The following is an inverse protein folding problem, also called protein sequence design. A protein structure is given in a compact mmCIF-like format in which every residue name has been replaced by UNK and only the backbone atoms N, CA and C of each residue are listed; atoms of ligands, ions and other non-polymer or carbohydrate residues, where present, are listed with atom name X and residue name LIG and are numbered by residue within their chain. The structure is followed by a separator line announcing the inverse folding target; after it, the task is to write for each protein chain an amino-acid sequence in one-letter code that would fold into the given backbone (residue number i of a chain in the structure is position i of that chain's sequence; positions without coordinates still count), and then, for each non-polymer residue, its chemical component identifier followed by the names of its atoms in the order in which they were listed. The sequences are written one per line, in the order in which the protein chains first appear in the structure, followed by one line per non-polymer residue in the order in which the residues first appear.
data_IF_760636562670
#
_entry.id   IF_760636562670
#
_cell.length_a   1.000
_cell.length_b   1.000
_cell.length_c   1.000
_cell.angle_alpha   90.00
_cell.angle_beta   90.00
_cell.angle_gamma   90.00
#
_symmetry.space_group_name_H-M   'P 1'
#
loop_
_entity.id
_entity.type
_entity.pdbx_description
1 polymer ?
#
# COMPACT_ATOMS: atom_id res chain seq x y z
N UNK A 1 -4.05 -30.30 -18.62
CA UNK A 1 -3.86 -29.50 -20.03
C UNK A 1 -2.63 -28.56 -19.16
N UNK A 2 -1.83 -28.47 -19.85
CA UNK A 2 -0.36 -27.71 -19.07
C UNK A 2 -0.65 -26.17 -20.12
N UNK A 3 -1.26 -24.97 -19.56
CA UNK A 3 -1.27 -23.95 -20.31
C UNK A 3 0.28 -22.92 -20.38
N UNK A 4 0.82 -23.13 -21.78
CA UNK A 4 2.12 -22.35 -21.56
C UNK A 4 2.41 -21.14 -20.97
N UNK A 5 3.28 -20.99 -20.33
CA UNK A 5 3.19 -19.60 -19.78
C UNK A 5 3.82 -18.65 -20.78
N UNK A 6 2.98 -17.13 -20.63
CA UNK A 6 3.40 -16.57 -21.41
C UNK A 6 4.69 -15.92 -21.92
N UNK A 7 4.58 -15.87 -23.48
CA UNK A 7 6.10 -15.38 -23.77
C UNK A 7 6.53 -13.66 -23.45
N UNK A 8 7.91 -13.34 -23.34
CA UNK A 8 8.00 -11.89 -22.87
C UNK A 8 7.18 -10.62 -23.90
N UNK A 9 7.00 -11.07 -25.25
CA UNK A 9 6.26 -9.99 -25.98
C UNK A 9 5.09 -9.63 -25.49
N UNK A 10 4.33 -11.22 -25.01
CA UNK A 10 2.60 -10.71 -24.68
C UNK A 10 2.77 -10.23 -23.42
N UNK A 11 3.64 -11.02 -22.06
CA UNK A 11 3.89 -9.99 -21.04
C UNK A 11 4.08 -8.30 -21.09
N UNK A 12 4.82 -7.65 -21.69
CA UNK A 12 5.25 -6.70 -21.85
C UNK A 12 3.75 -5.77 -22.21
N UNK A 13 2.99 -6.47 -23.99
CA UNK A 13 1.76 -5.61 -24.00
C UNK A 13 0.94 -5.71 -22.84
N UNK A 14 1.29 -6.86 -21.88
CA UNK A 14 0.01 -6.89 -21.33
C UNK A 14 0.32 -5.67 -19.61
N UNK A 15 1.24 -5.78 -19.37
CA UNK A 15 2.23 -4.85 -18.79
C UNK A 15 1.81 -2.93 -18.98
N UNK A 16 2.41 -2.99 -19.93
CA UNK A 16 2.04 -1.65 -20.54
C UNK A 16 0.66 -1.02 -20.66
N UNK A 17 -0.18 -2.10 -20.87
CA UNK A 17 -1.74 -2.32 -21.20
C UNK A 17 -2.86 -1.96 -19.25
N UNK A 18 -1.82 -2.55 -18.56
CA UNK A 18 -2.79 -2.38 -17.21
C UNK A 18 -2.08 -1.01 -16.44
N UNK A 19 -0.86 -0.91 -16.90
CA UNK A 19 -0.36 0.95 -16.60
C UNK A 19 -1.22 1.87 -17.47
N UNK A 20 -1.82 1.41 -18.24
CA UNK A 20 -2.00 2.87 -19.62
C UNK A 20 -4.04 2.92 -18.29
N UNK A 21 -4.03 1.48 -18.22
CA UNK A 21 -5.54 1.58 -18.03
C UNK A 21 -5.84 2.71 -16.25
N UNK A 22 -4.31 2.27 -15.39
CA UNK A 22 -4.81 2.69 -13.91
C UNK A 22 -4.24 4.13 -14.29
N UNK A 23 -2.94 4.26 -14.87
CA UNK A 23 -2.55 5.42 -15.00
C UNK A 23 -2.44 6.55 -16.05
N UNK A 24 -3.22 6.68 -17.09
CA UNK A 24 -3.25 6.89 -18.31
C UNK A 24 -2.39 8.15 -18.38
N UNK A 25 -2.08 9.00 -17.27
CA UNK A 25 -1.43 10.22 -17.68
C UNK A 25 0.61 10.24 -17.45
N UNK A 26 0.11 9.25 -16.10
CA UNK A 26 1.40 9.44 -15.57
C UNK A 26 2.55 8.16 -16.74
N UNK A 27 1.50 7.19 -17.00
CA UNK A 27 2.55 6.61 -18.04
C UNK A 27 2.59 7.19 -19.55
N UNK A 28 1.97 7.86 -20.06
CA UNK A 28 2.09 8.58 -21.07
C UNK A 28 3.34 9.40 -21.42
N UNK A 29 3.61 10.43 -19.96
CA UNK A 29 5.07 11.34 -19.59
C UNK A 29 5.97 10.69 -19.03
N UNK A 30 6.29 9.50 -18.71
CA UNK A 30 6.68 8.20 -18.22
C UNK A 30 8.38 8.75 -18.63
N UNK A 31 8.43 9.43 -19.74
CA UNK A 31 9.56 9.09 -20.60
C UNK A 31 9.93 11.03 -20.51
N UNK A 32 9.39 11.52 -20.33
CA UNK A 32 9.79 13.30 -19.75
C UNK A 32 10.62 13.53 -18.48
N UNK A 33 11.50 14.10 -18.78
CA UNK A 33 12.82 14.38 -18.38
C UNK A 33 12.79 14.68 -16.67
N UNK A 34 11.63 15.16 -16.69
CA UNK A 34 10.98 15.84 -14.83
C UNK A 34 10.04 14.90 -14.40
N UNK A 35 9.57 13.96 -15.27
CA UNK A 35 9.00 12.53 -14.88
C UNK A 35 9.51 11.44 -14.38
N UNK A 36 10.96 11.16 -15.16
CA UNK A 36 11.81 10.43 -15.23
C UNK A 36 11.88 9.27 -13.83
N UNK A 37 12.38 10.28 -13.29
CA UNK A 37 12.55 9.99 -11.39
C UNK A 37 11.86 9.01 -11.04
N UNK A 38 10.45 10.23 -11.37
CA UNK A 38 8.98 9.05 -10.33
C UNK A 38 8.83 8.01 -11.17
N UNK A 39 8.76 7.55 -12.11
CA UNK A 39 8.88 6.40 -13.00
C UNK A 39 9.82 5.27 -12.36
N UNK A 40 11.06 5.96 -12.66
CA UNK A 40 12.29 4.90 -11.75
C UNK A 40 11.94 4.54 -10.80
N UNK A 41 11.91 5.63 -9.88
CA UNK A 41 11.78 5.12 -8.18
C UNK A 41 9.88 3.89 -8.14
N UNK A 42 9.16 4.13 -8.89
CA UNK A 42 7.96 3.60 -8.94
C UNK A 42 8.41 2.15 -9.43
N UNK A 43 9.29 2.14 -10.42
CA UNK A 43 10.01 0.71 -11.01
C UNK A 43 10.81 0.03 -9.86
N UNK A 44 11.23 0.63 -9.32
CA UNK A 44 12.26 0.18 -8.31
C UNK A 44 11.08 -0.43 -7.02
N UNK A 45 10.49 0.18 -6.54
CA UNK A 45 9.38 -0.08 -5.76
C UNK A 45 8.59 -0.91 -5.99
N UNK A 46 8.58 -1.57 -7.48
CA UNK A 46 7.74 -2.49 -8.14
C UNK A 46 8.46 -4.03 -7.64
N UNK A 47 9.70 -3.93 -8.16
CA UNK A 47 10.99 -4.77 -8.03
C UNK A 47 10.92 -5.66 -7.01
N UNK A 48 11.34 -4.17 -5.88
CA UNK A 48 11.35 -4.69 -4.41
C UNK A 48 9.93 -5.64 -3.59
N UNK A 49 9.41 -4.37 -3.63
CA UNK A 49 7.85 -5.77 -3.14
C UNK A 49 7.89 -7.13 -3.81
N UNK A 50 7.80 -7.03 -5.08
CA UNK A 50 7.65 -8.64 -5.90
C UNK A 50 8.35 -9.27 -5.60
N UNK A 51 10.15 -9.06 -5.05
CA UNK A 51 10.91 -10.14 -4.40
C UNK A 51 10.41 -10.31 -3.29
N UNK A 52 10.22 -9.39 -2.13
CA UNK A 52 9.43 -9.72 -0.95
C UNK A 52 8.20 -10.72 -0.61
N UNK A 53 7.60 -10.37 -1.90
CA UNK A 53 5.95 -11.42 -1.44
C UNK A 53 5.96 -12.32 -2.54
N UNK A 54 7.30 -12.65 -3.34
CA UNK A 54 7.98 -13.60 -4.27
C UNK A 54 7.03 -13.93 -5.29
N UNK A 55 6.28 -12.99 -5.84
CA UNK A 55 5.32 -12.87 -6.94
C UNK A 55 6.10 -12.24 -8.13
N UNK A 56 5.76 -12.38 -9.36
CA UNK A 56 6.44 -11.65 -10.85
C UNK A 56 5.60 -10.22 -11.06
N UNK A 57 7.15 -9.30 -11.20
CA UNK A 57 6.79 -7.83 -11.40
C UNK A 57 5.41 -7.41 -11.97
N UNK A 58 5.55 -8.44 -13.46
CA UNK A 58 4.44 -7.85 -13.77
C UNK A 58 2.41 -8.26 -13.39
N UNK A 59 2.77 -8.03 -11.96
CA UNK A 59 1.48 -8.34 -11.15
C UNK A 59 1.60 -7.51 -10.54
N UNK A 60 2.24 -6.38 -10.09
CA UNK A 60 2.44 -5.39 -9.58
C UNK A 60 2.40 -4.28 -9.76
N UNK A 61 1.65 -3.28 -9.59
CA UNK A 61 1.39 -1.97 -10.58
C UNK A 61 1.94 -0.75 -8.87
N UNK A 62 2.32 -0.06 -9.37
CA UNK A 62 2.75 1.51 -8.70
C UNK A 62 2.13 2.36 -9.25
N UNK A 63 1.08 3.19 -8.76
CA UNK A 63 0.59 4.54 -9.40
C UNK A 63 1.18 5.43 -8.11
N UNK A 64 0.18 7.41 -8.14
CA UNK A 64 0.14 7.99 -7.38
C UNK A 64 -0.54 7.40 -6.38
N UNK A 65 -0.45 7.55 -4.40
CA UNK A 65 -1.26 7.70 -3.86
C UNK A 65 -2.18 9.24 -3.83
N UNK A 66 -3.39 8.82 -3.93
CA UNK A 66 -4.26 10.08 -3.55
C UNK A 66 -4.40 10.46 -2.29
N UNK A 67 -4.19 9.38 -1.32
CA UNK A 67 -4.26 10.28 0.06
C UNK A 67 -2.94 10.59 0.53
N UNK A 68 -1.90 9.89 0.23
CA UNK A 68 -0.67 10.41 0.95
C UNK A 68 0.28 10.92 0.06
N UNK A 69 0.84 12.12 0.82
CA UNK A 69 1.51 12.85 0.02
C UNK A 69 2.77 13.08 1.22
N UNK A 70 3.95 12.94 0.25
CA UNK A 70 5.78 13.83 1.23
C UNK A 70 5.93 15.07 0.77
N UNK A 71 6.49 15.73 2.15
CA UNK A 71 7.04 16.88 1.88
C UNK A 71 8.31 16.80 1.09
N UNK A 72 8.57 17.47 0.34
CA UNK A 72 10.06 17.49 -0.60
C UNK A 72 10.72 18.86 -0.40
N UNK A 73 11.34 19.22 -0.49
CA UNK A 73 12.15 20.27 -0.76
C UNK A 73 11.71 21.19 -1.85
N UNK A 74 11.34 20.82 -2.83
CA UNK A 74 10.46 21.60 -3.64
C UNK A 74 8.94 21.57 -3.49
N UNK A 75 8.36 20.94 -2.90
CA UNK A 75 7.20 21.15 -2.28
C UNK A 75 6.41 19.65 -2.29
N UNK A 76 5.07 19.17 -1.77
CA UNK A 76 4.76 17.82 -1.57
C UNK A 76 4.90 17.14 -2.68
N UNK A 77 5.27 15.80 -3.11
CA UNK A 77 5.24 15.13 -4.10
C UNK A 77 3.94 13.63 -3.82
N UNK A 78 3.24 13.27 -4.45
CA UNK A 78 2.59 12.18 -4.28
C UNK A 78 2.78 11.04 -3.75
N UNK A 79 2.48 10.19 -2.92
CA UNK A 79 2.78 8.61 -2.40
C UNK A 79 3.13 8.09 -3.42
N UNK A 80 3.45 6.99 -3.41
CA UNK A 80 3.39 5.53 -3.74
C UNK A 80 2.49 4.56 -3.60
N UNK A 81 1.03 4.35 -4.29
CA UNK A 81 0.27 3.63 -3.86
C UNK A 81 0.49 2.16 -4.49
N UNK A 82 0.75 1.28 -4.09
CA UNK A 82 1.44 -0.38 -4.51
C UNK A 82 0.12 -1.24 -4.70
N UNK A 83 -0.35 -1.83 -5.60
CA UNK A 83 -1.29 -2.95 -5.72
C UNK A 83 -0.71 -4.21 -6.34
N UNK A 84 -0.75 -5.31 -5.91
CA UNK A 84 -0.60 -6.91 -6.13
C UNK A 84 -1.50 -7.33 -6.84
N UNK A 85 -1.52 -7.88 -7.84
CA UNK A 85 -2.70 -8.34 -7.80
C UNK A 85 -2.06 -10.35 -7.77
N UNK A 86 -3.17 -11.05 -7.71
CA UNK A 86 -2.92 -12.11 -7.28
C UNK A 86 -3.21 -12.93 -8.72
N UNK A 87 -2.30 -14.04 -9.28
CA UNK A 87 -2.88 -14.16 -10.58
C UNK A 87 -3.55 -14.96 -10.95
N UNK A 88 -3.76 -15.86 -9.75
CA UNK A 88 -4.35 -17.26 -9.52
C UNK A 88 -6.23 -16.96 -8.58
N UNK A 89 -6.22 -15.81 -7.81
CA UNK A 89 -7.31 -15.56 -7.69
C UNK A 89 -8.06 -14.37 -8.32
N UNK A 90 -7.31 -13.07 -8.70
CA UNK A 90 -7.35 -11.96 -9.26
C UNK A 90 -7.34 -11.09 -8.05
N UNK A 91 -7.09 -11.48 -6.99
CA UNK A 91 -7.17 -10.44 -5.45
C UNK A 91 -6.71 -9.50 -5.99
N UNK A 92 -6.95 -8.16 -5.80
CA UNK A 92 -6.21 -7.24 -5.74
C UNK A 92 -5.38 -6.82 -4.02
N UNK A 93 -4.24 -6.54 -3.43
CA UNK A 93 -3.70 -6.22 -2.13
C UNK A 93 -3.29 -5.25 -2.53
N UNK A 94 -3.15 -3.86 -1.53
CA UNK A 94 -2.74 -2.88 -1.89
C UNK A 94 -1.71 -2.48 -0.62
N UNK A 95 -0.78 -1.34 -0.65
CA UNK A 95 0.18 -1.33 -0.21
C UNK A 95 0.64 0.07 -0.08
N UNK A 96 1.29 1.02 1.13
CA UNK A 96 1.89 1.92 0.64
C UNK A 96 3.06 1.48 1.81
N UNK A 97 4.32 2.27 0.97
CA UNK A 97 5.66 2.18 1.54
C UNK A 97 5.52 2.21 3.11
N UNK A 98 6.83 2.04 3.86
CA UNK A 98 6.44 2.21 5.74
C UNK A 98 7.76 3.51 5.58
N UNK A 99 7.39 4.28 5.86
CA UNK A 99 8.37 5.89 6.00
C UNK A 99 9.29 5.51 7.04
N UNK A 100 8.94 5.03 8.34
CA UNK A 100 10.59 4.67 8.92
C UNK A 100 11.30 3.62 8.45
N UNK A 101 10.89 2.61 7.53
CA UNK A 101 12.06 1.80 6.72
C UNK A 101 11.54 2.19 5.28
N UNK A 102 11.83 3.22 4.41
CA UNK A 102 11.52 3.43 3.27
C UNK A 102 12.57 2.26 2.05
N UNK A 103 11.73 1.00 1.48
CA UNK A 103 12.17 0.05 0.82
C UNK A 103 12.27 -1.15 1.36
N UNK A 104 12.22 -1.70 2.60
CA UNK A 104 12.22 -2.53 3.64
C UNK A 104 11.41 -3.14 4.11
N UNK A 105 10.36 -2.55 3.99
CA UNK A 105 8.80 -2.17 4.60
C UNK A 105 7.75 -1.84 4.11
N UNK A 106 6.56 -1.98 4.06
CA UNK A 106 5.28 -1.88 3.04
C UNK A 106 4.30 -1.95 4.11
N UNK A 107 3.13 -1.18 4.42
CA UNK A 107 2.14 -0.70 5.07
C UNK A 107 0.84 -1.47 4.56
N UNK A 108 0.19 -2.37 4.84
CA UNK A 108 -1.13 -3.14 3.57
C UNK A 108 -1.91 -2.08 4.28
N UNK A 109 -2.85 -1.91 3.03
CA UNK A 109 -4.23 -1.36 3.17
C UNK A 109 -5.06 -2.20 3.39
N UNK A 110 -6.25 -1.95 4.18
CA UNK A 110 -6.91 -2.96 4.38
C UNK A 110 -8.46 -2.91 5.14
N UNK A 111 -9.53 -2.94 5.01
CA UNK A 111 -10.32 -2.18 5.80
C UNK A 111 -10.35 -2.58 7.43
N UNK A 112 -10.31 -1.56 8.15
CA UNK A 112 -10.53 -1.38 9.94
C UNK A 112 -12.05 -2.17 9.82
N UNK A 113 -11.66 -3.23 10.92
CA UNK A 113 -12.81 -3.93 11.54
C UNK A 113 -14.07 -3.45 12.03
N UNK A 114 -13.90 -1.90 12.72
CA UNK A 114 -14.77 -1.91 13.31
C UNK A 114 -15.61 -0.51 12.55
N UNK A 115 -14.71 0.01 11.57
CA UNK A 115 -15.15 1.47 10.69
C UNK A 115 -15.30 1.33 9.44
N UNK A 116 -15.13 0.38 8.86
CA UNK A 116 -15.15 -0.40 7.70
C UNK A 116 -13.62 0.76 6.81
N UNK A 117 -13.40 1.53 7.13
CA UNK A 117 -12.55 2.82 6.43
C UNK A 117 -11.09 1.81 5.98
N UNK A 118 -10.97 1.89 4.53
CA UNK A 118 -9.80 1.47 4.02
C UNK A 118 -8.34 2.26 5.29
N UNK A 119 -7.19 1.50 5.97
CA UNK A 119 -6.21 2.10 7.17
C UNK A 119 -5.11 1.25 6.62
N UNK A 120 -4.10 1.91 6.92
CA UNK A 120 -2.69 1.04 7.16
C UNK A 120 -2.65 -0.05 8.11
N UNK A 121 -3.30 -0.91 8.20
CA UNK A 121 -3.44 -1.77 8.84
C UNK A 121 -2.24 -2.64 9.78
N UNK A 122 -1.64 -3.34 9.16
CA UNK A 122 -0.24 -4.08 9.60
C UNK A 122 1.17 -3.66 8.37
N UNK A 123 2.35 -4.17 8.87
CA UNK A 123 3.38 -3.89 8.59
C UNK A 123 3.48 -5.51 7.76
N UNK A 124 4.68 -5.18 6.69
CA UNK A 124 5.03 -6.22 5.80
C UNK A 124 6.19 -6.11 5.47
N UNK A 125 7.23 -6.83 6.01
CA UNK A 125 8.40 -7.02 5.08
C UNK A 125 8.70 -8.20 3.99
N UNK A 126 8.08 -9.27 4.18
CA UNK A 126 7.98 -10.53 3.84
C UNK A 126 6.65 -11.00 3.32
N UNK A 127 6.64 -12.19 2.45
CA UNK A 127 5.28 -13.24 2.50
C UNK A 127 5.24 -13.79 3.65
N UNK A 128 6.11 -13.93 4.78
CA UNK A 128 5.60 -14.25 5.88
C UNK A 128 4.91 -13.65 6.30
N UNK A 129 5.26 -12.61 6.82
CA UNK A 129 4.43 -10.96 7.31
C UNK A 129 2.92 -11.08 6.97
N UNK A 130 2.79 -11.47 5.54
CA UNK A 130 1.11 -11.39 4.72
C UNK A 130 0.77 -12.76 4.98
N UNK A 131 1.01 -13.94 5.30
CA UNK A 131 1.00 -15.47 6.03
C UNK A 131 0.53 -14.94 7.51
N UNK A 132 1.05 -14.28 8.23
CA UNK A 132 0.99 -14.22 9.91
C UNK A 132 -0.23 -13.27 9.61
N UNK A 133 -0.37 -12.15 9.03
CA UNK A 133 -1.69 -11.61 8.84
C UNK A 133 -3.03 -12.55 8.19
N UNK A 134 -2.88 -13.36 7.23
CA UNK A 134 -4.07 -14.01 7.11
C UNK A 134 -4.25 -15.38 7.41
N UNK A 135 -3.35 -15.72 8.53
CA UNK A 135 -3.59 -16.72 9.39
C UNK A 135 -4.73 -16.33 10.64
N UNK A 136 -5.74 -16.90 10.27
CA UNK A 136 -7.11 -17.11 11.74
C UNK A 136 -6.30 -16.93 12.48
N UNK A 137 -5.37 -17.47 13.31
CA UNK A 137 -5.03 -17.81 14.27
C UNK A 137 -3.69 -16.87 14.71
N UNK A 138 -3.37 -15.97 13.86
CA UNK A 138 -2.10 -15.13 13.86
C UNK A 138 -2.57 -13.70 14.58
N UNK A 139 -0.93 -13.46 14.92
CA UNK A 139 -1.57 -12.49 15.98
C UNK A 139 -0.51 -11.34 15.05
N UNK A 140 -0.94 -10.53 14.38
CA UNK A 140 -0.09 -10.13 13.38
C UNK A 140 -0.15 -8.46 13.91
N UNK A 141 1.03 -7.51 14.36
CA UNK A 141 0.49 -6.71 15.04
C UNK A 141 -0.27 -5.51 14.06
N UNK A 142 -0.98 -4.81 14.81
CA UNK A 142 -1.63 -3.28 14.48
C UNK A 142 -0.73 -2.35 14.25
N UNK A 143 -0.48 -2.03 12.60
CA UNK A 143 0.05 -1.03 12.83
C UNK A 143 -0.35 0.39 13.54
N UNK A 144 0.81 1.48 14.22
CA UNK A 144 0.75 2.67 14.77
C UNK A 144 0.04 3.75 13.73
N UNK A 145 -0.21 3.43 12.27
CA UNK A 145 -0.51 4.59 11.69
C UNK A 145 -2.42 4.19 11.23
N UNK A 146 -2.80 3.19 11.77
CA UNK A 146 -3.93 2.57 11.61
C UNK A 146 -4.57 2.75 12.97
N UNK A 147 -4.41 3.16 13.99
CA UNK A 147 -4.26 4.01 15.17
C UNK A 147 -4.60 5.29 15.24
N UNK A 148 -4.18 6.12 14.13
CA UNK A 148 -4.40 7.69 13.94
C UNK A 148 -6.01 7.65 13.50
N UNK A 149 -6.45 8.63 14.44
CA UNK A 149 -7.91 8.93 14.42
C UNK A 149 -8.60 9.64 12.98
N UNK A 150 -7.57 10.41 12.30
CA UNK A 150 -7.70 10.84 10.91
C UNK A 150 -7.97 10.08 9.60
N UNK A 151 -7.60 8.53 10.44
CA UNK A 151 -7.87 7.66 9.10
C UNK A 151 -8.89 6.55 9.96
N UNK A 152 -10.16 7.30 10.24
CA UNK A 152 -11.20 6.66 10.68
C UNK A 152 -12.98 7.88 10.84
N UNK A 153 -13.79 6.43 10.50
CA UNK A 153 -14.96 7.56 10.91
C UNK A 153 -15.25 7.76 12.69
N UNK A 154 -15.42 9.02 12.92
CA UNK A 154 -15.90 8.92 14.48
C UNK A 154 -16.66 8.07 15.18
N UNK A 155 -16.18 7.48 16.13
CA UNK A 155 -15.85 6.85 17.73
C UNK A 155 -15.65 5.44 16.80
N UNK A 156 -14.77 5.05 16.13
CA UNK A 156 -14.11 4.15 15.47
C UNK A 156 -12.90 3.83 17.17
N UNK A 157 -13.55 1.95 17.32
CA UNK A 157 -12.80 1.74 18.84
C UNK A 157 -11.56 1.26 18.53
N UNK A 158 -11.19 1.33 17.12
CA UNK A 158 -9.48 0.75 16.75
C UNK A 158 -8.82 2.16 17.09
N UNK A 159 -8.91 3.54 17.37
CA UNK A 159 -8.27 4.43 17.63
C UNK A 159 -8.28 4.33 19.26
N UNK A 160 -7.08 4.09 19.63
CA UNK A 160 -6.81 4.29 21.51
C UNK A 160 -7.35 5.34 22.07
N UNK A 161 -8.24 5.71 22.78
CA UNK A 161 -8.78 6.71 23.77
C UNK A 161 -7.50 7.71 23.92
N UNK A 162 -7.24 8.78 22.92
CA UNK A 162 -6.10 9.98 23.50
C UNK A 162 -6.01 9.87 25.01
N UNK A 163 -5.01 9.60 25.72
CA UNK A 163 -4.86 9.56 27.24
C UNK A 163 -5.16 10.78 27.33
N UNK A 164 -6.41 11.56 27.61
CA UNK A 164 -6.31 13.16 27.39
C UNK A 164 -7.90 13.61 27.71
N UNK A 165 -8.87 12.51 27.64
CA UNK A 165 -10.10 13.03 27.97
C UNK A 165 -11.03 12.35 29.19
N UNK A 166 -9.84 11.55 30.13
CA UNK A 166 -10.59 11.47 31.37
C UNK A 166 -10.64 13.20 32.15
N UNK A 167 -11.70 13.69 31.78
CA UNK A 167 -12.17 14.72 32.52
C UNK A 167 -12.84 14.85 33.56
N UNK A 168 -11.69 14.92 34.80
CA UNK A 168 -12.44 14.49 35.98
C UNK A 168 -13.82 15.57 36.12
N UNK A 169 -14.88 14.62 36.05
CA UNK A 169 -16.31 14.94 36.72
C UNK A 169 -15.72 15.35 38.55
N UNK A 170 -15.67 16.33 38.24
CA UNK A 170 -15.70 16.34 40.49
C UNK A 170 -16.92 16.71 40.79
N UNK A 171 -17.86 15.57 42.11
CA UNK A 171 -19.07 16.25 42.38
C UNK A 171 -18.94 17.39 43.41
N UNK A 172 -19.61 18.49 42.85
CA UNK A 172 -19.85 19.71 43.70
C UNK A 172 -20.61 18.76 44.83
N UNK A 173 -20.15 19.79 46.26
CA UNK A 173 -20.64 19.31 47.74
C UNK A 173 -21.40 20.86 47.41
#
# INVERSE_FOLDING_TARGET
MTTTAPGLSERAVRAAHAHRTADPDGFSRRHDPDQWNRWARRARVARTIAAALQVSVDTVLVTDDPHHQYPTRTGPVPGDLITVTDPVTGRAWRFIPDFTTPGDGWLLLDQCPDCATEVPLTRIATLSDLGDYLDPDGDAPIADEARDDSNHQPDCALVLPTLGQLTTSNPET
#
